data_IF_425599321980
#
_entry.id   IF_425599321980
#
_cell.length_a   1.000
_cell.length_b   1.000
_cell.length_c   1.000
_cell.angle_alpha   90.00
_cell.angle_beta   90.00
_cell.angle_gamma   90.00
#
_symmetry.space_group_name_H-M   'P 1'
#
loop_
_entity.id
_entity.type
_entity.pdbx_description
1 polymer ?
#
# COMPACT_ATOMS: atom_id res chain seq x y z
N UNK A 1 11.62 0.73 -10.07
CA UNK A 1 11.30 0.50 -8.82
C UNK A 1 11.47 0.98 -7.54
N UNK A 2 12.96 1.46 -7.11
CA UNK A 2 14.19 0.72 -6.63
C UNK A 2 13.58 2.54 -5.37
N UNK A 3 13.64 3.33 -6.72
CA UNK A 3 12.77 5.31 -5.64
C UNK A 3 11.37 4.82 -5.21
N UNK A 4 10.53 3.63 -6.05
CA UNK A 4 9.52 3.78 -5.98
C UNK A 4 9.19 2.95 -3.97
N UNK A 5 10.07 2.25 -3.90
CA UNK A 5 10.54 1.36 -2.52
C UNK A 5 10.80 2.28 -1.44
N UNK A 6 11.45 3.00 -1.76
CA UNK A 6 11.86 4.15 -0.26
C UNK A 6 10.80 5.04 -0.21
N UNK A 7 10.09 5.12 -1.04
CA UNK A 7 8.95 6.35 -0.83
C UNK A 7 7.70 5.95 0.08
N UNK A 8 7.68 4.59 -0.32
CA UNK A 8 6.71 3.30 0.11
C UNK A 8 7.26 3.55 1.90
N UNK A 9 8.64 3.54 2.00
CA UNK A 9 8.72 3.92 3.24
C UNK A 9 8.38 5.27 4.11
N UNK A 10 8.67 6.02 3.43
CA UNK A 10 8.48 7.26 4.22
C UNK A 10 6.81 7.10 3.76
N UNK A 11 5.80 6.88 2.72
CA UNK A 11 4.15 6.85 2.77
C UNK A 11 3.98 6.39 3.56
N UNK A 12 4.45 5.16 4.69
CA UNK A 12 4.25 4.15 5.63
C UNK A 12 4.30 4.89 6.77
N UNK A 13 5.49 6.01 7.03
CA UNK A 13 6.00 6.83 8.20
C UNK A 13 4.56 8.03 8.33
N UNK A 14 4.17 8.29 7.49
CA UNK A 14 3.41 9.32 7.44
C UNK A 14 2.24 9.14 7.38
N UNK A 15 1.47 7.64 6.67
CA UNK A 15 0.12 7.45 7.65
C UNK A 15 0.56 7.17 9.40
N UNK A 16 1.56 6.24 10.21
CA UNK A 16 1.80 6.27 11.16
C UNK A 16 1.52 7.53 11.90
N UNK A 17 2.32 8.32 11.58
CA UNK A 17 1.96 9.30 12.45
C UNK A 17 1.11 10.72 11.93
N UNK A 18 -0.09 10.10 11.13
CA UNK A 18 -1.51 10.74 10.88
C UNK A 18 -1.19 12.26 9.58
N UNK A 19 0.31 12.19 9.18
CA UNK A 19 0.24 13.18 8.12
C UNK A 19 -0.13 13.03 6.58
N UNK A 20 -0.61 13.13 6.81
CA UNK A 20 -1.95 12.82 5.40
C UNK A 20 -1.77 13.59 4.43
N UNK A 21 -0.82 14.74 4.57
CA UNK A 21 -0.65 16.15 3.99
C UNK A 21 0.35 15.28 3.00
N UNK A 22 1.10 14.91 3.93
CA UNK A 22 2.64 14.29 3.38
C UNK A 22 2.51 13.28 2.64
N UNK A 23 1.82 12.06 3.23
CA UNK A 23 1.12 11.12 2.45
C UNK A 23 0.47 10.98 0.87
N UNK A 24 -0.05 12.43 0.88
CA UNK A 24 -0.67 13.03 -0.67
C UNK A 24 0.34 13.22 -1.41
N UNK A 25 1.69 14.19 -0.70
CA UNK A 25 2.34 14.73 -1.58
C UNK A 25 3.44 13.52 -2.06
N UNK A 26 3.80 12.85 -1.09
CA UNK A 26 4.76 11.46 -1.43
C UNK A 26 3.74 10.99 -2.51
N UNK A 27 2.58 10.24 -2.45
CA UNK A 27 2.22 9.59 -3.60
C UNK A 27 2.13 10.42 -4.85
N UNK A 28 1.83 11.59 -4.96
CA UNK A 28 2.03 11.98 -6.14
C UNK A 28 3.38 12.26 -6.57
N UNK A 29 4.33 12.00 -5.84
CA UNK A 29 5.82 11.81 -6.65
C UNK A 29 6.01 10.09 -7.10
N UNK A 30 5.41 8.99 -6.02
CA UNK A 30 5.35 7.88 -6.44
C UNK A 30 4.85 7.99 -7.80
N UNK A 31 3.61 8.35 -7.82
CA UNK A 31 2.27 8.16 -9.36
C UNK A 31 3.78 8.92 -10.39
N UNK A 32 4.04 9.78 -10.43
CA UNK A 32 5.08 10.41 -11.46
C UNK A 32 6.04 9.77 -11.91
N UNK A 33 6.56 9.06 -11.12
CA UNK A 33 7.90 7.62 -11.36
C UNK A 33 7.01 6.86 -11.89
N UNK A 34 5.98 6.59 -11.81
CA UNK A 34 5.22 5.34 -12.27
C UNK A 34 4.78 5.44 -13.68
N UNK A 35 5.14 5.41 -14.23
CA UNK A 35 5.11 5.16 -15.71
C UNK A 35 3.22 4.74 -16.66
N UNK A 36 3.07 4.80 -17.39
CA UNK A 36 1.49 4.75 -17.76
C UNK A 36 1.14 3.31 -18.27
N UNK A 37 2.03 2.00 -17.34
CA UNK A 37 1.74 0.73 -18.13
C UNK A 37 0.77 0.62 -16.92
N UNK A 38 0.41 -0.93 -17.98
CA UNK A 38 -2.00 -0.96 -16.83
C UNK A 38 -1.20 -1.30 -15.60
N UNK A 39 -0.02 -2.55 -15.65
CA UNK A 39 0.54 -2.44 -14.08
C UNK A 39 0.35 -0.95 -13.31
N UNK A 40 1.06 -0.15 -13.77
CA UNK A 40 1.74 1.22 -13.05
C UNK A 40 -0.02 1.72 -12.49
N UNK A 41 -0.90 1.60 -13.42
CA UNK A 41 -2.08 2.17 -13.62
C UNK A 41 -3.10 1.54 -11.69
N UNK A 42 -2.70 0.18 -12.09
CA UNK A 42 -3.32 -0.46 -10.97
C UNK A 42 -2.21 0.06 -9.66
N UNK A 43 -1.38 -0.29 -9.76
CA UNK A 43 -0.71 0.20 -8.50
C UNK A 43 -0.44 1.45 -7.75
N UNK A 44 -0.78 2.46 -8.52
CA UNK A 44 -0.73 3.76 -8.14
C UNK A 44 -2.51 4.15 -7.60
N UNK A 45 -3.22 3.59 -7.86
CA UNK A 45 -4.61 3.45 -7.75
C UNK A 45 -4.88 2.84 -6.09
N UNK A 46 -3.95 1.70 -5.77
CA UNK A 46 -3.96 1.25 -4.57
C UNK A 46 -3.69 2.03 -3.92
N UNK A 47 -2.29 3.03 -3.77
CA UNK A 47 -1.55 3.95 -3.23
C UNK A 47 -2.62 5.04 -3.08
N UNK A 48 -3.00 5.96 -4.13
CA UNK A 48 -4.16 6.34 -3.96
C UNK A 48 -5.65 6.37 -3.00
N UNK A 49 -5.97 4.98 -3.36
CA UNK A 49 -6.97 4.53 -2.51
C UNK A 49 -6.71 4.38 -1.27
N UNK A 50 -5.55 3.88 -0.45
CA UNK A 50 -4.75 3.65 0.80
C UNK A 50 -4.84 5.00 1.39
N UNK A 51 -4.19 6.32 0.41
CA UNK A 51 -4.05 7.61 1.36
C UNK A 51 -5.60 8.19 1.22
N UNK A 52 -6.75 8.41 0.34
CA UNK A 52 -7.43 8.58 0.20
C UNK A 52 -8.67 7.97 1.54
N UNK A 53 -8.29 6.67 1.88
CA UNK A 53 -8.81 6.14 3.10
C UNK A 53 -8.64 6.78 4.48
N UNK A 54 -7.59 6.87 4.39
CA UNK A 54 -6.91 8.14 5.79
C UNK A 54 -6.82 9.24 5.49
N UNK A 55 -6.92 9.90 4.24
CA UNK A 55 -7.63 11.12 4.33
C UNK A 55 -9.39 11.43 4.87
N UNK A 56 -10.09 10.52 4.56
CA UNK A 56 -11.53 9.89 5.09
C UNK A 56 -11.88 9.53 6.21
N UNK A 57 -10.52 8.93 6.65
CA UNK A 57 -10.89 8.69 7.94
C UNK A 57 -11.48 7.44 8.19
N UNK A 58 -11.99 6.64 6.97
CA UNK A 58 -12.72 5.55 6.74
C UNK A 58 -12.02 4.22 7.77
N UNK A 59 -12.76 4.28 8.94
CA UNK A 59 -12.06 3.24 10.05
C UNK A 59 -12.99 2.05 9.68
N UNK A 60 -13.45 1.59 8.59
CA UNK A 60 -13.74 0.39 8.00
C UNK A 60 -12.40 -0.24 6.85
N UNK A 61 -11.87 0.79 6.44
CA UNK A 61 -10.43 0.43 5.67
C UNK A 61 -9.56 -0.51 6.64
N UNK A 62 -8.77 -1.61 5.51
CA UNK A 62 -7.86 -2.22 6.18
C UNK A 62 -6.70 -1.40 6.46
N UNK A 63 -6.42 -0.16 5.69
CA UNK A 63 -5.37 0.79 6.08
C UNK A 63 -5.73 1.17 7.84
N UNK A 64 -6.42 2.10 7.92
CA UNK A 64 -6.75 2.84 9.24
C UNK A 64 -6.55 1.82 10.29
N UNK A 65 -7.24 0.64 9.78
CA UNK A 65 -7.27 -0.38 11.09
C UNK A 65 -5.36 -1.27 11.43
N UNK A 66 -4.52 -0.70 10.05
CA UNK A 66 -3.66 -1.66 10.34
C UNK A 66 -3.05 -0.27 10.94
N UNK A 67 -3.30 1.30 10.61
CA UNK A 67 -2.19 1.87 11.15
C UNK A 67 -3.08 2.95 12.45
N UNK A 68 -4.11 2.29 13.23
CA UNK A 68 -4.46 1.85 14.50
C UNK A 68 -4.36 0.93 15.20
N UNK A 69 -3.43 -0.25 14.65
CA UNK A 69 -2.74 -1.23 15.30
C UNK A 69 -4.29 -2.35 15.57
N UNK A 70 -4.90 -2.41 15.21
CA UNK A 70 -6.34 -3.18 15.34
C UNK A 70 -6.13 -4.51 14.95
N UNK A 71 -5.06 -4.85 13.77
CA UNK A 71 -4.85 -5.99 13.03
C UNK A 71 -3.94 -6.54 13.37
N UNK A 72 -3.40 -7.54 14.39
CA UNK A 72 -2.24 -8.35 14.46
C UNK A 72 -1.33 -8.98 13.66
N UNK A 73 0.01 -9.31 14.34
CA UNK A 73 0.80 -9.43 13.10
C UNK A 73 0.63 -11.02 12.32
N UNK A 74 -0.46 -11.57 12.83
CA UNK A 74 -0.56 -13.14 12.46
C UNK A 74 -1.76 -12.44 11.05
N UNK A 75 -2.34 -11.76 11.40
CA UNK A 75 -3.87 -11.26 10.35
C UNK A 75 -2.82 -10.41 9.41
N UNK A 76 -2.27 -9.59 9.78
CA UNK A 76 -1.31 -8.99 9.05
C UNK A 76 -0.41 -9.51 7.65
N UNK A 77 0.26 -10.64 8.53
CA UNK A 77 0.74 -11.89 7.29
C UNK A 77 0.07 -12.54 6.65
N UNK A 78 -1.45 -12.58 7.34
CA UNK A 78 -2.83 -13.38 6.36
C UNK A 78 -2.88 -12.56 5.49
N UNK A 79 -2.85 -11.47 5.21
CA UNK A 79 -2.95 -10.33 4.07
C UNK A 79 -2.12 -10.53 3.01
N UNK A 80 -0.88 -10.13 3.85
CA UNK A 80 0.11 -10.43 2.68
C UNK A 80 0.61 -11.47 2.09
N UNK A 81 -0.35 -12.73 2.63
CA UNK A 81 0.13 -13.63 1.52
C UNK A 81 -1.11 -14.37 0.44
N UNK A 82 -2.26 -13.62 1.12
CA UNK A 82 -3.41 -12.91 -0.06
C UNK A 82 -3.72 -12.73 -0.81
N UNK A 83 -2.71 -11.04 -0.26
CA UNK A 83 -2.07 -10.23 -1.60
C UNK A 83 -1.08 -10.68 -2.36
N UNK A 84 -0.63 -11.42 -1.88
CA UNK A 84 0.74 -11.94 -2.72
C UNK A 84 0.06 -13.54 -3.49
N UNK A 85 -0.60 -13.97 -3.65
CA UNK A 85 -1.50 -14.92 -4.37
C UNK A 85 -2.33 -13.93 -5.05
N UNK A 86 -3.01 -13.15 -4.75
CA UNK A 86 -3.40 -12.16 -6.11
C UNK A 86 -2.34 -11.76 -6.89
N UNK A 87 -1.59 -11.35 -6.57
CA UNK A 87 -0.91 -10.69 -7.49
C UNK A 87 -0.22 -11.54 -8.40
N UNK A 88 0.03 -13.33 -8.11
CA UNK A 88 0.59 -14.01 -9.15
C UNK A 88 -0.11 -14.74 -9.84
N UNK A 89 -1.63 -14.04 -9.37
CA UNK A 89 -3.03 -15.15 -10.39
C UNK A 89 -2.74 -14.67 -11.97
N UNK A 90 -2.49 -15.74 -12.52
CA UNK A 90 -2.77 -16.27 -14.26
C UNK A 90 -3.89 -15.15 -14.80
N UNK A 91 -5.19 -15.29 -14.46
CA UNK A 91 -6.54 -14.80 -14.80
C UNK A 91 -6.44 -12.90 -14.28
N UNK A 92 -5.79 -12.91 -13.42
CA UNK A 92 -5.43 -11.14 -13.33
C UNK A 92 -5.54 -10.47 -14.21
N UNK A 93 -6.10 -9.70 -14.74
CA UNK A 93 -5.27 -8.07 -15.31
C UNK A 93 -4.18 -7.75 -15.07
N UNK A 94 -3.50 -6.96 -15.76
CA UNK A 94 -2.20 -6.05 -15.31
C UNK A 94 -2.56 -5.46 -14.48
N UNK A 95 -3.76 -4.29 -15.09
CA UNK A 95 -3.61 -3.63 -13.58
C UNK A 95 -4.16 -4.16 -12.30
N UNK A 96 -4.92 -4.99 -12.45
CA UNK A 96 -5.30 -5.69 -10.79
C UNK A 96 -4.17 -6.51 -10.30
N UNK A 97 -3.14 -7.14 -11.22
CA UNK A 97 -1.93 -7.90 -10.37
C UNK A 97 -0.56 -6.36 -10.00
N UNK A 98 -0.78 -5.32 -10.64
CA UNK A 98 0.06 -4.02 -9.87
C UNK A 98 -0.80 -3.57 -8.80
N UNK A 99 -2.43 -3.54 -8.82
CA UNK A 99 -2.79 -3.26 -7.51
C UNK A 99 -2.33 -4.19 -6.12
N UNK A 100 -2.65 -5.16 -6.48
CA UNK A 100 -2.23 -6.45 -5.52
C UNK A 100 -0.71 -6.49 -5.15
N UNK A 101 0.21 -5.98 -6.10
CA UNK A 101 1.70 -5.77 -5.67
C UNK A 101 2.13 -4.48 -5.18
N UNK A 102 1.02 -3.16 -4.86
CA UNK A 102 1.25 -2.25 -4.21
C UNK A 102 0.91 -2.29 -2.80
N UNK A 103 0.14 -3.67 -2.55
CA UNK A 103 -0.53 -3.83 -1.24
C UNK A 103 0.60 -4.69 -0.65
N UNK A 104 1.01 -5.63 -1.31
CA UNK A 104 2.12 -6.71 -0.90
C UNK A 104 3.49 -5.67 -0.60
N UNK A 105 3.69 -4.90 -1.30
CA UNK A 105 4.79 -4.25 -1.19
C UNK A 105 4.89 -3.31 0.46
N UNK A 106 3.36 -2.60 0.39
CA UNK A 106 3.04 -2.03 1.98
C UNK A 106 2.93 -2.77 2.96
N UNK A 107 2.10 -4.14 2.84
CA UNK A 107 2.01 -4.81 3.74
C UNK A 107 3.50 -5.40 4.30
N UNK A 108 4.27 -6.05 3.31
CA UNK A 108 5.52 -6.42 3.45
C UNK A 108 6.42 -5.37 4.82
N UNK A 109 6.38 -3.73 4.55
CA UNK A 109 6.67 -3.03 5.48
C UNK A 109 6.10 -2.94 6.71
N UNK A 110 5.12 -2.99 6.84
CA UNK A 110 4.38 -3.35 8.13
C UNK A 110 4.38 -4.49 8.59
N UNK A 111 4.89 -5.71 8.27
CA UNK A 111 5.12 -6.87 9.01
C UNK A 111 6.38 -6.74 9.24
N UNK A 112 7.49 -6.16 8.30
CA UNK A 112 8.79 -5.70 9.06
C UNK A 112 8.94 -5.17 10.30
N UNK A 113 7.78 -4.13 10.46
CA UNK A 113 7.97 -3.22 10.96
C UNK A 113 7.67 -3.78 12.62
N UNK A 114 6.55 -4.41 12.54
CA UNK A 114 6.59 -5.22 13.70
C UNK A 114 6.90 -6.65 14.12
N UNK A 115 7.93 -6.51 13.53
CA UNK A 115 9.20 -7.67 14.26
C UNK A 115 10.61 -7.12 14.58
N UNK A 116 10.23 -5.77 14.76
CA UNK A 116 12.13 -4.80 15.05
C UNK A 116 11.28 -4.55 16.34
#
# INVERSE_FOLDING_TARGET
MEKVKLRLKLLVSYLDNGDVKKAKENYLQIAEQLGGAEFNKGYSKAINGIVTSMEKNDRDSIICKIVAKEIDKRDLKKLLLESTKRASDTFRTEEEKGFETAWVDILSIYVEKTGA
#
